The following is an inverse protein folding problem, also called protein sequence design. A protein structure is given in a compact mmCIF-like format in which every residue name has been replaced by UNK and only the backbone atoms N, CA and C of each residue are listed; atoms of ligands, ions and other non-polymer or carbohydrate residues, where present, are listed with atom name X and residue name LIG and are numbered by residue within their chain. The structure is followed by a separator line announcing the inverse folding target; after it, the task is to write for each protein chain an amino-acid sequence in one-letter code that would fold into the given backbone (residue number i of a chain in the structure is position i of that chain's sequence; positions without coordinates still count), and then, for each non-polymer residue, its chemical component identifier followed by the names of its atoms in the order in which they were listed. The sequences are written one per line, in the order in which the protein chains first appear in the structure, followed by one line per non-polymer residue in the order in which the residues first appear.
data_IF_357171335478
#
_entry.id   IF_357171335478
#
_cell.length_a   1.000
_cell.length_b   1.000
_cell.length_c   1.000
_cell.angle_alpha   90.00
_cell.angle_beta   90.00
_cell.angle_gamma   90.00
#
_symmetry.space_group_name_H-M   'P 1'
#
loop_
_entity.id
_entity.type
_entity.pdbx_description
1 polymer ?
#
# COMPACT_ATOMS: atom_id res chain seq x y z
N UNK A 1 -4.37 5.09 22.44
CA UNK A 1 -4.99 3.67 22.13
C UNK A 1 -6.11 4.14 20.61
N UNK A 2 -6.04 3.63 18.96
CA UNK A 2 -6.27 3.92 18.11
C UNK A 2 -8.03 2.86 17.72
N UNK A 3 -8.76 3.82 17.22
CA UNK A 3 -10.26 3.20 16.10
C UNK A 3 -10.10 3.16 15.02
N UNK A 4 -10.09 2.38 13.94
CA UNK A 4 -10.07 2.52 12.84
C UNK A 4 -11.85 2.49 12.20
N UNK A 5 -12.09 3.21 11.59
CA UNK A 5 -13.72 2.87 10.67
C UNK A 5 -13.51 2.88 9.00
N UNK A 6 -14.05 2.25 8.65
CA UNK A 6 -13.98 1.96 7.22
C UNK A 6 -14.07 3.15 6.20
N UNK A 7 -15.36 3.89 6.86
CA UNK A 7 -15.36 5.42 5.97
C UNK A 7 -14.71 6.40 6.17
N UNK A 8 -13.92 7.00 5.15
CA UNK A 8 -13.11 7.56 4.67
C UNK A 8 -13.55 9.21 5.19
N UNK A 9 -12.33 10.12 5.56
CA UNK A 9 -13.35 11.05 6.15
C UNK A 9 -13.53 12.19 5.21
N UNK A 10 -13.22 12.47 3.77
CA UNK A 10 -13.40 12.62 2.47
C UNK A 10 -13.15 11.55 1.86
N UNK A 11 -13.93 11.80 1.01
CA UNK A 11 -13.27 10.57 -1.26
C UNK A 11 -14.39 11.37 -1.74
N UNK A 12 -13.93 11.82 -2.72
CA UNK A 12 -14.55 11.82 -4.43
C UNK A 12 -13.63 11.29 -5.54
N UNK A 13 -13.60 10.14 -6.15
CA UNK A 13 -13.38 9.56 -7.19
C UNK A 13 -13.28 10.03 -8.06
N UNK A 14 -11.66 9.69 -8.49
CA UNK A 14 -11.48 10.35 -9.87
C UNK A 14 -12.11 10.12 -10.76
N UNK A 15 -13.11 10.94 -11.56
CA UNK A 15 -13.69 10.62 -13.56
C UNK A 15 -13.05 9.71 -14.23
N UNK A 16 -11.68 9.78 -14.36
CA UNK A 16 -10.72 8.65 -15.36
C UNK A 16 -9.51 8.39 -14.49
N UNK A 17 -9.15 6.67 -14.87
CA UNK A 17 -7.58 6.94 -14.57
C UNK A 17 -6.87 7.74 -15.11
N UNK A 18 -5.54 7.66 -14.28
CA UNK A 18 -4.32 8.67 -14.45
C UNK A 18 -3.23 7.81 -13.58
N UNK A 19 -2.51 7.03 -14.51
CA UNK A 19 -1.33 6.69 -13.56
C UNK A 19 -0.31 7.94 -13.79
N UNK A 20 0.23 8.79 -14.00
CA UNK A 20 1.25 10.23 -14.35
C UNK A 20 0.58 10.19 -12.75
N UNK A 21 -0.39 10.90 -12.73
CA UNK A 21 -0.93 11.39 -11.73
C UNK A 21 -1.04 10.61 -10.30
N UNK A 22 -1.42 9.77 -10.64
CA UNK A 22 -1.19 8.87 -9.33
C UNK A 22 0.14 8.76 -8.69
N UNK A 23 1.28 8.56 -9.99
CA UNK A 23 3.21 8.71 -9.47
C UNK A 23 3.32 9.77 -8.66
N UNK A 24 2.60 11.20 -8.72
CA UNK A 24 2.40 12.05 -8.54
C UNK A 24 2.32 12.62 -7.28
N UNK A 25 0.96 11.80 -7.09
CA UNK A 25 0.32 11.57 -5.33
C UNK A 25 1.23 10.73 -4.57
N UNK A 26 2.07 9.85 -5.03
CA UNK A 26 2.82 9.23 -4.34
C UNK A 26 3.81 10.42 -3.57
N UNK A 27 4.61 11.80 -4.16
CA UNK A 27 5.14 12.29 -3.32
C UNK A 27 4.55 13.33 -1.72
N UNK A 28 2.92 13.26 -2.51
CA UNK A 28 1.87 13.74 -0.93
C UNK A 28 1.85 12.64 0.12
N UNK A 29 2.29 11.23 -0.17
CA UNK A 29 1.92 10.45 1.24
C UNK A 29 3.24 10.58 1.70
N UNK A 30 4.43 10.04 0.83
CA UNK A 30 5.38 9.46 1.57
C UNK A 30 6.90 10.44 0.75
N UNK A 31 6.53 11.68 0.43
CA UNK A 31 7.58 12.80 -0.11
C UNK A 31 8.47 13.38 1.63
N UNK A 32 8.88 14.09 1.27
CA UNK A 32 9.60 14.73 2.28
C UNK A 32 8.70 15.48 3.21
N UNK A 33 7.82 16.11 2.68
CA UNK A 33 6.54 16.74 3.10
C UNK A 33 5.12 15.91 2.75
N UNK A 34 5.27 14.92 2.92
CA UNK A 34 3.78 14.09 2.65
C UNK A 34 3.22 14.04 4.07
N UNK A 35 2.21 13.10 3.71
CA UNK A 35 1.27 12.88 4.73
C UNK A 35 1.64 12.22 5.69
N UNK A 36 2.94 11.41 5.96
CA UNK A 36 3.45 9.98 6.37
C UNK A 36 4.28 10.76 7.71
N UNK A 37 4.94 12.14 6.74
CA UNK A 37 5.93 12.93 7.26
C UNK A 37 5.54 13.93 8.54
N UNK A 38 4.21 14.52 8.21
CA UNK A 38 3.18 14.97 9.03
C UNK A 38 2.61 14.70 10.34
N UNK A 39 1.72 13.72 9.97
CA UNK A 39 1.33 12.50 10.77
C UNK A 39 2.22 11.92 11.84
N UNK A 40 3.36 11.41 11.10
CA UNK A 40 4.34 11.15 12.66
C UNK A 40 4.96 12.20 13.16
N UNK A 41 5.20 13.21 12.80
CA UNK A 41 6.13 14.88 13.48
C UNK A 41 4.87 15.03 14.39
N UNK A 42 3.23 15.11 13.77
CA UNK A 42 2.24 15.64 15.08
C UNK A 42 2.38 14.47 16.55
N UNK A 43 2.36 12.99 15.93
CA UNK A 43 2.17 12.25 17.29
C UNK A 43 3.27 11.87 17.69
N UNK A 44 4.21 12.02 17.22
CA UNK A 44 5.66 12.46 18.19
C UNK A 44 5.87 13.33 18.79
N UNK A 45 5.46 14.50 18.33
CA UNK A 45 5.27 15.82 19.50
C UNK A 45 4.22 15.91 20.48
N UNK A 46 3.40 15.41 20.11
CA UNK A 46 1.98 15.02 20.81
C UNK A 46 2.29 14.43 22.15
N UNK A 47 3.02 13.08 21.81
CA UNK A 47 3.56 12.28 23.21
C UNK A 47 4.57 12.63 23.52
N UNK A 48 5.52 13.04 23.22
CA UNK A 48 6.64 13.91 23.96
C UNK A 48 6.45 15.36 24.59
N UNK A 49 4.92 15.93 24.33
CA UNK A 49 4.57 17.17 24.77
C UNK A 49 4.98 17.42 26.27
N UNK A 50 5.54 17.71 27.10
CA UNK A 50 5.76 18.83 27.91
C UNK A 50 4.86 19.56 28.66
N UNK A 51 4.51 20.62 27.78
CA UNK A 51 3.59 21.48 27.81
C UNK A 51 2.08 21.51 28.15
N UNK A 52 1.47 22.73 28.04
CA UNK A 52 0.11 22.75 28.90
C UNK A 52 -0.46 21.70 28.39
N UNK A 53 -1.66 21.10 28.43
CA UNK A 53 -2.74 20.05 27.90
C UNK A 53 -3.55 20.39 26.47
N UNK A 54 -3.85 21.76 26.20
CA UNK A 54 -4.14 21.89 24.97
C UNK A 54 -3.54 22.10 23.92
N UNK A 55 -2.43 21.99 23.87
CA UNK A 55 -1.28 21.92 22.68
C UNK A 55 -0.88 20.60 22.81
N UNK A 56 -1.26 19.35 23.44
CA UNK A 56 -0.83 18.32 23.40
C UNK A 56 -2.04 17.66 23.02
N UNK A 57 -3.18 17.90 23.03
CA UNK A 57 -4.69 17.61 22.42
C UNK A 57 -4.50 18.13 21.18
N UNK A 58 -4.24 19.20 20.36
CA UNK A 58 -4.24 19.63 18.91
C UNK A 58 -3.32 19.16 18.67
N UNK A 59 -2.06 18.87 18.69
CA UNK A 59 -1.03 17.66 18.13
C UNK A 59 -1.37 16.44 17.97
N UNK A 60 -2.04 15.56 18.62
CA UNK A 60 -2.38 14.34 18.84
C UNK A 60 -3.95 14.00 18.43
N UNK A 61 -4.77 15.75 17.70
CA UNK A 61 -5.65 15.58 16.83
C UNK A 61 -5.46 15.89 15.80
N UNK A 62 -4.52 17.03 15.01
CA UNK A 62 -3.90 16.79 13.67
C UNK A 62 -3.09 15.77 13.42
N UNK A 63 -2.21 15.07 14.69
CA UNK A 63 -1.93 13.74 13.80
C UNK A 63 -2.39 12.75 13.74
N UNK A 64 -3.78 12.15 14.25
CA UNK A 64 -4.62 11.73 14.06
C UNK A 64 -5.43 11.89 12.82
N UNK A 65 -5.87 12.35 13.14
CA UNK A 65 -6.33 13.39 11.44
C UNK A 65 -5.50 13.09 10.08
N UNK A 66 -4.01 13.19 9.94
CA UNK A 66 -3.37 12.71 8.85
C UNK A 66 -3.16 11.49 8.63
N UNK A 67 -3.74 10.74 9.56
CA UNK A 67 -3.85 9.20 9.36
C UNK A 67 -5.04 8.59 8.41
N UNK A 68 -5.97 9.64 8.43
CA UNK A 68 -7.16 9.55 7.26
C UNK A 68 -6.51 10.66 6.01
N UNK A 69 -5.83 11.73 6.24
CA UNK A 69 -5.79 12.18 4.79
C UNK A 69 -4.58 11.05 4.09
N UNK A 70 -3.69 10.04 4.32
CA UNK A 70 -3.07 9.45 3.92
C UNK A 70 -3.63 8.38 3.42
N UNK A 71 -5.13 7.71 3.82
CA UNK A 71 -5.78 6.61 3.87
C UNK A 71 -6.83 7.26 2.87
N UNK A 72 -7.22 8.44 2.40
CA UNK A 72 -7.27 8.91 1.18
C UNK A 72 -6.78 9.38 -0.17
N UNK A 73 -5.28 9.41 0.35
CA UNK A 73 -4.29 9.79 -0.80
C UNK A 73 -4.35 8.04 -1.40
N UNK A 74 -3.92 7.08 -0.62
CA UNK A 74 -3.65 5.89 -0.49
C UNK A 74 -4.90 5.02 -1.95
N UNK A 75 -6.42 5.54 -1.00
CA UNK A 75 -7.22 5.04 -1.79
C UNK A 75 -7.37 5.54 -3.32
N UNK A 76 -7.29 7.29 -3.35
CA UNK A 76 -7.38 7.70 -4.59
C UNK A 76 -6.35 7.46 -5.90
N UNK A 77 -5.24 7.30 -5.35
CA UNK A 77 -3.78 6.23 -5.79
C UNK A 77 -4.91 5.22 -6.57
N UNK A 78 -5.30 4.32 -5.41
CA UNK A 78 -5.58 3.12 -6.11
C UNK A 78 -6.79 3.15 -6.98
N UNK A 79 -7.98 4.13 -6.89
CA UNK A 79 -8.90 4.25 -7.84
C UNK A 79 -8.34 4.98 -9.27
N UNK A 80 -7.22 5.56 -9.32
CA UNK A 80 -5.94 6.21 -10.27
C UNK A 80 -5.29 4.87 -11.43
N UNK A 81 -5.62 3.95 -10.66
CA UNK A 81 -4.86 3.10 -11.28
C UNK A 81 -5.08 2.06 -11.75
N UNK A 82 -6.54 2.18 -10.94
CA UNK A 82 -7.80 0.82 -11.74
C UNK A 82 -8.23 0.84 -13.03
N UNK A 83 -8.01 0.00 -13.41
CA UNK A 83 -8.20 -0.02 -14.80
C UNK A 83 -7.17 0.56 -16.26
N UNK A 84 -6.09 1.36 -15.61
CA UNK A 84 -5.31 1.73 -16.01
C UNK A 84 -4.80 1.09 -17.39
N UNK A 85 -4.62 1.58 -18.96
CA UNK A 85 -4.41 0.98 -20.16
C UNK A 85 -3.08 0.19 -19.90
N UNK A 86 -2.86 -1.16 -20.51
CA UNK A 86 -1.85 -1.58 -20.52
C UNK A 86 0.01 -0.41 -20.95
N UNK A 87 -1.04 0.20 -22.36
CA UNK A 87 0.40 1.15 -22.91
C UNK A 87 0.55 1.93 -21.66
N UNK A 88 -0.28 2.78 -20.58
CA UNK A 88 0.53 3.27 -19.58
C UNK A 88 1.13 2.42 -18.73
N UNK A 89 0.99 1.60 -18.38
CA UNK A 89 1.35 0.48 -17.59
C UNK A 89 3.17 0.44 -18.63
N UNK A 90 3.03 -0.09 -19.57
CA UNK A 90 4.26 0.10 -19.88
C UNK A 90 5.30 1.60 -19.98
N UNK A 91 4.70 2.66 -20.40
CA UNK A 91 5.03 3.66 -19.93
C UNK A 91 5.67 4.11 -18.55
N UNK A 92 4.82 3.12 -17.96
CA UNK A 92 5.06 3.53 -16.12
C UNK A 92 6.80 2.68 -16.40
N UNK A 93 6.88 1.83 -16.79
CA UNK A 93 8.30 1.06 -16.77
C UNK A 93 8.92 1.50 -17.68
N UNK A 94 9.12 2.43 -17.86
CA UNK A 94 10.47 3.52 -18.68
C UNK A 94 10.33 4.74 -17.45
N UNK A 95 9.24 4.70 -16.65
CA UNK A 95 10.00 5.86 -15.56
C UNK A 95 11.24 6.07 -14.80
N UNK A 96 11.34 6.79 -14.43
CA UNK A 96 12.74 7.06 -13.23
C UNK A 96 13.33 5.88 -12.47
N UNK A 97 11.75 5.34 -11.51
CA UNK A 97 11.66 4.74 -10.86
C UNK A 97 11.75 3.43 -10.97
N UNK A 98 11.72 2.92 -12.63
CA UNK A 98 11.50 1.60 -12.80
C UNK A 98 12.99 1.38 -13.92
N UNK A 99 13.88 2.48 -13.90
CA UNK A 99 15.20 2.31 -14.14
C UNK A 99 16.49 2.52 -13.46
N UNK A 100 17.50 2.22 -13.29
CA UNK A 100 18.87 3.14 -12.80
C UNK A 100 19.19 2.86 -11.27
N UNK A 101 20.09 3.48 -10.94
CA UNK A 101 20.64 3.05 -9.54
C UNK A 101 20.13 3.97 -9.06
N UNK A 102 19.69 2.71 -7.17
CA UNK A 102 19.08 3.05 -6.45
C UNK A 102 19.15 4.28 -5.39
N UNK A 103 18.69 5.13 -4.90
CA UNK A 103 18.76 6.51 -4.33
C UNK A 103 20.21 6.49 -3.17
N UNK A 104 20.45 5.38 -2.81
CA UNK A 104 21.70 4.85 -1.72
C UNK A 104 22.81 4.34 -2.96
N UNK A 105 22.66 4.32 -3.86
CA UNK A 105 23.86 3.77 -5.03
C UNK A 105 24.21 2.15 -5.06
N UNK A 106 23.52 1.42 -3.73
CA UNK A 106 23.79 -0.10 -3.74
C UNK A 106 23.40 -0.73 -4.28
N UNK A 107 22.10 -0.64 -5.39
CA UNK A 107 21.16 -1.68 -6.13
C UNK A 107 21.11 -0.57 -7.44
N UNK A 108 20.30 -1.49 -8.42
CA UNK A 108 20.30 -1.09 -9.16
C UNK A 108 18.09 -1.21 -9.95
N UNK A 109 17.48 -0.81 -9.77
CA UNK A 109 16.45 -0.66 -10.22
C UNK A 109 16.10 -1.03 -11.75
N UNK A 110 15.52 -2.37 -11.81
CA UNK A 110 14.89 -2.61 -13.67
C UNK A 110 13.77 -3.17 -13.32
N UNK A 111 12.87 -2.91 -14.00
CA UNK A 111 11.50 -3.52 -14.62
C UNK A 111 11.87 -4.42 -15.15
N UNK A 112 10.94 -5.40 -14.85
CA UNK A 112 11.19 -6.96 -14.87
C UNK A 112 9.61 -7.48 -15.30
N UNK A 113 9.43 -7.10 -16.86
CA UNK A 113 7.89 -7.14 -17.01
C UNK A 113 7.34 -8.96 -16.86
N UNK A 114 7.70 -9.85 -16.76
CA UNK A 114 7.65 -10.96 -16.18
C UNK A 114 8.35 -11.84 -14.93
N UNK A 115 8.23 -11.10 -14.00
CA UNK A 115 8.94 -11.64 -12.70
C UNK A 115 8.87 -13.19 -12.50
N UNK A 116 10.66 -13.71 -12.88
CA UNK A 116 10.69 -15.18 -12.31
C UNK A 116 11.17 -14.87 -11.02
N UNK A 117 10.68 -16.88 -10.55
CA UNK A 117 11.41 -16.94 -9.11
C UNK A 117 12.55 -16.52 -9.10
N UNK A 118 13.59 -16.33 -8.15
CA UNK A 118 15.12 -15.97 -8.20
C UNK A 118 15.55 -17.19 -7.37
N UNK A 119 14.77 -17.72 -6.29
CA UNK A 119 15.07 -18.68 -6.03
C UNK A 119 14.14 -20.15 -6.34
N UNK A 120 14.40 -21.20 -5.72
CA UNK A 120 13.26 -22.56 -5.59
C UNK A 120 12.64 -22.35 -4.95
N UNK A 121 11.17 -22.89 -5.15
CA UNK A 121 10.33 -22.76 -4.27
C UNK A 121 10.63 -22.99 -2.43
N UNK A 122 10.41 -22.12 -1.39
CA UNK A 122 11.02 -22.42 0.00
C UNK A 122 10.21 -23.39 0.48
N UNK A 123 10.52 -24.73 0.72
CA UNK A 123 10.41 -25.58 1.43
C UNK A 123 10.58 -25.27 2.80
N UNK A 124 8.99 -24.73 3.52
CA UNK A 124 8.35 -23.74 4.66
C UNK A 124 8.28 -25.13 5.55
N UNK A 125 9.07 -25.08 6.74
CA UNK A 125 9.29 -25.80 7.66
C UNK A 125 7.06 -25.86 7.71
N UNK A 126 6.62 -26.79 8.17
CA UNK A 126 5.54 -26.84 9.03
C UNK A 126 5.08 -26.29 10.45
N UNK A 127 4.08 -25.00 9.98
CA UNK A 127 3.78 -24.11 11.02
C UNK A 127 3.34 -25.09 12.60
N UNK A 128 4.38 -24.08 13.27
CA UNK A 128 3.97 -24.74 14.74
C UNK A 128 2.22 -24.71 15.10
N UNK A 129 1.97 -25.91 15.17
CA UNK A 129 -0.03 -26.03 15.11
C UNK A 129 -0.61 -24.81 16.46
N UNK A 130 0.00 -24.39 17.26
CA UNK A 130 -0.42 -23.68 18.08
C UNK A 130 -0.69 -21.65 17.65
N UNK A 131 -0.02 -21.52 16.26
CA UNK A 131 -0.11 -20.65 15.84
C UNK A 131 -0.89 -20.10 14.59
N UNK A 132 -0.92 -20.91 14.24
CA UNK A 132 -2.51 -21.12 12.88
C UNK A 132 -3.48 -22.12 12.98
N UNK A 133 -4.65 -20.85 12.59
CA UNK A 133 -6.33 -22.03 12.93
C UNK A 133 -6.63 -22.54 11.47
N UNK A 134 -5.97 -23.18 10.33
CA UNK A 134 -5.89 -23.98 9.51
C UNK A 134 -5.79 -25.72 9.57
N UNK A 135 -6.04 -26.42 9.54
CA UNK A 135 -5.74 -28.13 9.54
C UNK A 135 -5.22 -28.22 8.20
N UNK A 136 -3.80 -29.07 8.38
CA UNK A 136 -2.54 -29.30 7.19
C UNK A 136 -2.92 -30.37 6.54
N UNK A 137 -3.98 -30.79 6.62
CA UNK A 137 -4.49 -31.69 5.76
C UNK A 137 -5.32 -31.30 4.37
N UNK A 138 -4.53 -31.39 3.44
CA UNK A 138 -5.26 -31.69 1.97
C UNK A 138 -4.02 -32.31 1.16
N UNK A 139 -4.40 -33.12 1.35
CA UNK A 139 -3.75 -34.33 0.20
C UNK A 139 -3.90 -33.91 -1.76
N UNK A 140 -3.23 -33.60 -1.97
CA UNK A 140 -3.42 -33.53 -3.89
C UNK A 140 -3.43 -34.72 -4.21
N UNK A 141 -4.29 -35.59 -4.39
CA UNK A 141 -4.15 -36.39 -5.54
C UNK A 141 -4.99 -35.80 -6.50
N UNK A 142 -4.24 -35.82 -7.67
CA UNK A 142 -4.59 -35.42 -8.98
C UNK A 142 -6.05 -35.90 -9.67
N UNK A 143 -6.92 -35.41 -10.29
CA UNK A 143 -7.55 -35.44 -11.84
C UNK A 143 -8.12 -34.28 -12.14
N UNK A 144 -7.54 -34.32 -13.77
CA UNK A 144 -8.32 -33.43 -14.40
C UNK A 144 -9.84 -33.20 -14.63
N UNK A 145 -10.33 -31.90 -14.30
CA UNK A 145 -11.89 -31.51 -15.01
C UNK A 145 -11.71 -29.97 -14.71
N UNK A 146 -12.20 -29.38 -15.73
CA UNK A 146 -12.76 -27.76 -16.07
C UNK A 146 -13.05 -26.65 -14.74
N UNK A 147 -12.62 -25.72 -14.71
CA UNK A 147 -12.54 -24.90 -13.69
C UNK A 147 -13.69 -24.19 -14.09
N UNK A 148 -14.73 -24.13 -12.97
CA UNK A 148 -16.10 -22.92 -13.97
C UNK A 148 -15.83 -21.41 -13.45
N UNK A 149 -16.13 -21.06 -13.52
CA UNK A 149 -16.05 -19.25 -13.65
C UNK A 149 -16.90 -19.27 -12.39
N UNK A 150 -16.76 -18.44 -11.82
CA UNK A 150 -17.21 -17.32 -10.87
C UNK A 150 -17.52 -16.10 -11.44
N UNK A 151 -18.60 -15.97 -12.17
CA UNK A 151 -19.21 -14.67 -11.77
C UNK A 151 -21.31 -14.85 -11.52
N UNK A 152 -21.11 -14.18 -10.47
CA UNK A 152 -23.01 -14.01 -9.42
C UNK A 152 -23.07 -13.62 -8.19
N UNK A 153 -23.29 -12.77 -7.90
CA UNK A 153 -23.98 -12.86 -6.86
C UNK A 153 -22.92 -12.52 -5.24
N UNK A 154 -22.51 -10.87 -4.93
CA UNK A 154 -23.52 -9.77 -3.99
C UNK A 154 -22.60 -8.84 -4.39
#
# INVERSE_FOLDING_TARGET
MFYHTKKLQYFTPPEQPDPVYAMKMQELIGGVFGEMTVMMQYLFQGWNCRGPAKYRDMLLDTGTEEIGHIEILATTIAHLLDKAPLKTQEASAQGRWARGRSMDGKGEFQYVENPRPLGPEPQLAPPEPQLHGTPSDRQTQGNGASAPTLVEHI
#
